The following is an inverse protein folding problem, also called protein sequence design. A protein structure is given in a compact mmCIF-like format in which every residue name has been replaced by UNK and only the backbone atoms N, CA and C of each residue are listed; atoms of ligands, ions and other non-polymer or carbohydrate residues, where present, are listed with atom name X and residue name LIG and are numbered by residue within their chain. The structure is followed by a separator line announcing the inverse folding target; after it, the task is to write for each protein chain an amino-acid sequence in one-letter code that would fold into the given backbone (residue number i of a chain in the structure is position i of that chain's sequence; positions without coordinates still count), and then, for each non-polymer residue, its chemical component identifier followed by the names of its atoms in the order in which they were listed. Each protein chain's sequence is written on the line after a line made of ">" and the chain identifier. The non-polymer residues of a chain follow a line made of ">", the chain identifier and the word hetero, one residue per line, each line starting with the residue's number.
data_IF_572601315888
#
_entry.id   IF_572601315888
#
_cell.length_a   1.000
_cell.length_b   1.000
_cell.length_c   1.000
_cell.angle_alpha   90.00
_cell.angle_beta   90.00
_cell.angle_gamma   90.00
#
_symmetry.space_group_name_H-M   'P 1'
#
loop_
_entity.id
_entity.type
_entity.pdbx_description
1 polymer ?
#
# COMPACT_ATOMS: atom_id res chain seq x y z
N UNK A 1 -32.96 34.05 -33.56
CA UNK A 1 -33.15 33.77 -32.24
C UNK A 1 -31.77 33.67 -31.74
N UNK A 2 -31.56 34.39 -31.11
CA UNK A 2 -30.06 34.33 -30.24
C UNK A 2 -29.86 32.91 -29.08
N UNK A 3 -28.66 32.77 -28.29
CA UNK A 3 -28.62 31.92 -27.23
C UNK A 3 -27.91 31.13 -27.01
N UNK A 4 -26.95 30.85 -26.73
CA UNK A 4 -26.28 29.36 -25.80
C UNK A 4 -26.60 29.05 -24.75
N UNK A 5 -26.21 27.88 -23.93
CA UNK A 5 -25.80 27.63 -22.88
C UNK A 5 -25.68 25.84 -23.21
N UNK A 6 -24.79 25.52 -23.07
CA UNK A 6 -23.56 24.72 -22.14
C UNK A 6 -23.89 24.65 -21.33
N UNK A 7 -24.04 23.50 -20.59
CA UNK A 7 -23.77 22.98 -19.22
C UNK A 7 -23.06 22.23 -19.53
N UNK A 8 -21.59 22.06 -19.40
CA UNK A 8 -20.75 21.30 -19.26
C UNK A 8 -20.28 20.71 -17.73
N UNK A 9 -21.40 19.10 -17.42
CA UNK A 9 -21.01 19.18 -16.19
C UNK A 9 -19.94 17.89 -15.81
N UNK A 10 -19.05 18.79 -15.04
CA UNK A 10 -18.05 18.28 -14.51
C UNK A 10 -18.13 17.15 -13.42
N UNK A 11 -18.13 16.16 -13.95
CA UNK A 11 -17.98 14.85 -13.09
C UNK A 11 -17.62 13.57 -13.68
N UNK A 12 -17.34 13.41 -14.72
CA UNK A 12 -17.53 12.31 -15.31
C UNK A 12 -15.61 11.77 -15.47
N UNK A 13 -14.73 11.48 -14.00
CA UNK A 13 -13.77 11.28 -13.50
C UNK A 13 -14.22 9.75 -13.81
N UNK A 14 -13.59 9.26 -15.23
CA UNK A 14 -13.84 7.49 -14.75
C UNK A 14 -13.20 6.77 -13.93
N UNK A 15 -14.16 6.45 -12.85
CA UNK A 15 -13.66 5.90 -11.51
C UNK A 15 -12.77 5.15 -11.85
N UNK A 16 -11.00 5.35 -10.93
CA UNK A 16 -10.10 4.45 -11.15
C UNK A 16 -11.05 3.20 -10.63
N UNK A 17 -10.27 1.92 -11.36
CA UNK A 17 -10.93 0.34 -11.54
C UNK A 17 -11.14 0.46 -9.81
N UNK A 18 -12.35 -0.05 -9.30
CA UNK A 18 -12.69 -0.01 -7.97
C UNK A 18 -11.40 -1.46 -7.37
N UNK A 19 -10.93 -1.18 -6.51
CA UNK A 19 -9.62 -2.13 -6.31
C UNK A 19 -11.00 -3.48 -5.98
N UNK A 20 -10.70 -4.47 -6.82
CA UNK A 20 -11.61 -5.96 -6.36
C UNK A 20 -11.74 -5.94 -5.02
N UNK A 21 -13.17 -5.86 -4.60
CA UNK A 21 -13.94 -6.19 -3.21
C UNK A 21 -12.67 -7.24 -2.48
N UNK A 22 -12.35 -6.89 -1.26
CA UNK A 22 -12.01 -7.70 -0.87
C UNK A 22 -12.25 -9.08 -0.13
N UNK A 23 -11.06 -10.34 -0.59
CA UNK A 23 -11.71 -11.21 -0.25
C UNK A 23 -12.61 -11.63 1.11
N UNK A 24 -13.78 -12.66 1.16
CA UNK A 24 -14.72 -12.17 1.94
C UNK A 24 -14.03 -12.69 3.45
N UNK A 25 -13.77 -12.06 4.17
CA UNK A 25 -13.07 -12.39 5.85
C UNK A 25 -13.49 -13.91 6.58
N UNK A 26 -12.41 -14.75 5.94
CA UNK A 26 -13.09 -15.80 6.75
C UNK A 26 -11.93 -15.63 8.44
N UNK A 27 -12.80 -16.42 8.48
CA UNK A 27 -12.86 -16.16 10.27
C UNK A 27 -11.44 -16.43 10.67
N UNK A 28 -11.48 -15.62 11.59
CA UNK A 28 -10.02 -15.48 12.39
C UNK A 28 -9.56 -16.66 12.67
N UNK A 29 -8.34 -17.05 12.33
CA UNK A 29 -7.51 -18.31 12.92
C UNK A 29 -7.72 -18.75 14.32
N UNK A 30 -8.26 -19.43 14.80
CA UNK A 30 -8.29 -19.89 16.07
C UNK A 30 -6.92 -20.89 16.67
N UNK A 31 -6.04 -21.58 15.49
CA UNK A 31 -5.11 -22.47 15.73
C UNK A 31 -3.83 -21.19 15.34
N UNK A 32 -2.29 -21.78 16.07
CA UNK A 32 -1.68 -21.84 15.23
C UNK A 32 -1.62 -22.42 13.89
N UNK A 33 -2.00 -23.45 13.83
CA UNK A 33 -1.77 -24.16 12.34
C UNK A 33 -2.75 -23.84 10.91
N UNK A 34 -4.53 -23.12 11.75
CA UNK A 34 -4.50 -22.47 10.68
C UNK A 34 -4.65 -21.37 10.23
N UNK A 35 -3.38 -20.22 11.23
CA UNK A 35 -2.59 -19.24 10.85
C UNK A 35 -2.19 -19.39 9.85
N UNK A 36 -1.01 -20.69 10.17
CA UNK A 36 -0.35 -21.14 9.62
C UNK A 36 -1.04 -20.99 8.00
N UNK A 37 -2.10 -22.23 7.96
CA UNK A 37 -2.78 -22.19 6.53
C UNK A 37 -3.07 -20.81 5.72
N UNK A 38 -3.47 -19.96 6.60
CA UNK A 38 -4.12 -18.51 6.34
C UNK A 38 -2.66 -17.78 5.70
N UNK A 39 -1.84 -17.65 6.05
CA UNK A 39 -0.62 -17.21 5.57
C UNK A 39 0.04 -17.98 4.18
N UNK A 40 -0.26 -19.34 3.91
CA UNK A 40 0.23 -19.62 2.94
C UNK A 40 -0.95 -19.23 1.88
N UNK A 41 -1.98 -18.96 2.33
CA UNK A 41 -3.13 -18.99 0.99
C UNK A 41 -3.03 -17.45 1.01
N UNK A 42 -2.15 -16.71 1.71
CA UNK A 42 -2.02 -14.99 1.12
C UNK A 42 -0.18 -14.90 0.65
N UNK A 43 0.01 -16.18 -0.10
CA UNK A 43 1.53 -16.21 -0.97
C UNK A 43 2.72 -16.28 0.29
N UNK A 44 2.95 -16.09 1.39
CA UNK A 44 3.19 -16.74 1.94
C UNK A 44 4.22 -18.31 1.60
N UNK A 45 5.80 -18.32 1.53
CA UNK A 45 6.16 -19.47 1.39
C UNK A 45 6.22 -20.52 2.78
N UNK A 46 6.02 -21.81 2.73
CA UNK A 46 6.27 -22.61 3.87
C UNK A 46 6.82 -22.21 4.93
N UNK A 47 7.67 -21.84 4.66
CA UNK A 47 9.35 -21.84 6.05
C UNK A 47 9.07 -20.37 6.89
N UNK A 48 8.26 -19.23 5.74
CA UNK A 48 7.85 -18.16 5.99
C UNK A 48 6.64 -18.16 7.36
N UNK A 49 5.53 -18.89 6.69
CA UNK A 49 4.46 -18.93 7.52
C UNK A 49 4.21 -19.88 8.53
N UNK A 50 5.27 -20.56 8.90
CA UNK A 50 5.64 -21.72 9.66
C UNK A 50 6.35 -20.57 10.85
N UNK A 51 7.58 -19.60 10.57
CA UNK A 51 8.51 -18.44 10.79
C UNK A 51 7.37 -17.77 11.75
N UNK A 52 6.67 -17.48 11.11
CA UNK A 52 5.63 -15.80 11.49
C UNK A 52 3.96 -17.09 12.49
N UNK A 53 3.97 -17.95 11.84
CA UNK A 53 3.20 -18.80 13.03
C UNK A 53 3.98 -19.02 14.69
N UNK A 54 5.02 -19.35 14.44
CA UNK A 54 5.53 -19.59 15.59
C UNK A 54 6.44 -18.47 16.70
N UNK A 55 7.19 -17.67 15.70
CA UNK A 55 7.26 -16.33 16.12
C UNK A 55 7.05 -15.36 16.10
N UNK A 56 6.02 -14.88 14.76
CA UNK A 56 5.60 -13.77 14.76
C UNK A 56 6.32 -13.07 13.51
N UNK A 57 5.93 -12.35 12.93
CA UNK A 57 6.64 -11.38 11.78
C UNK A 57 8.13 -10.97 12.21
N UNK A 58 8.62 -10.93 13.51
CA UNK A 58 9.58 -10.68 14.11
C UNK A 58 11.11 -11.52 13.39
N UNK A 59 10.30 -13.13 13.23
CA UNK A 59 10.74 -14.40 12.42
C UNK A 59 11.25 -13.93 10.97
N UNK A 60 10.79 -13.22 10.18
CA UNK A 60 11.19 -13.45 9.01
C UNK A 60 12.80 -12.49 9.16
N UNK A 61 13.30 -13.07 8.55
CA UNK A 61 14.83 -12.63 8.09
C UNK A 61 14.00 -11.49 6.84
N UNK A 62 14.95 -10.07 6.94
CA UNK A 62 14.29 -9.34 5.66
C UNK A 62 15.83 -9.24 5.19
N UNK A 63 15.64 -9.77 4.34
CA UNK A 63 17.20 -10.17 2.91
C UNK A 63 17.80 -8.92 2.55
N UNK A 64 17.52 -7.91 2.75
CA UNK A 64 18.23 -7.01 2.65
C UNK A 64 17.30 -5.20 3.37
N UNK A 65 18.01 -5.09 4.27
CA UNK A 65 16.91 -3.60 4.69
C UNK A 65 17.86 -2.36 3.82
N UNK A 66 18.79 -2.63 3.43
CA UNK A 66 19.21 -1.30 2.52
C UNK A 66 18.44 -0.88 1.34
N UNK A 67 18.02 -1.90 0.48
CA UNK A 67 17.06 -2.30 -0.43
C UNK A 67 15.45 -1.72 -0.20
N UNK A 68 14.97 -1.65 0.98
CA UNK A 68 13.77 -1.22 1.35
C UNK A 68 13.79 0.08 1.75
N UNK A 69 14.76 0.64 2.38
CA UNK A 69 15.04 2.45 2.71
C UNK A 69 15.47 2.89 1.41
N UNK A 70 15.70 2.66 0.78
CA UNK A 70 16.18 3.53 -0.38
C UNK A 70 14.99 4.38 -1.00
N UNK A 71 13.82 3.58 -1.61
CA UNK A 71 13.13 4.60 -2.00
C UNK A 71 12.01 5.59 -1.23
N UNK A 72 12.32 4.94 0.08
CA UNK A 72 12.13 5.85 1.23
C UNK A 72 12.94 7.11 1.41
N UNK A 73 14.22 6.99 1.31
CA UNK A 73 15.27 7.82 1.37
C UNK A 73 15.09 8.82 0.27
N UNK A 74 14.78 8.47 -1.29
CA UNK A 74 14.29 9.19 -2.31
C UNK A 74 13.07 9.97 -2.14
N UNK A 75 12.40 9.79 -1.51
CA UNK A 75 10.95 10.42 -1.47
C UNK A 75 11.40 11.45 -0.37
N UNK A 76 11.80 11.36 0.59
CA UNK A 76 12.49 12.11 1.98
C UNK A 76 12.79 13.47 1.38
N UNK A 77 14.17 13.34 0.53
CA UNK A 77 14.73 14.10 -0.24
C UNK A 77 14.49 14.63 -1.20
N UNK A 78 13.46 14.13 -2.19
CA UNK A 78 12.57 14.83 -2.93
C UNK A 78 11.56 16.25 -2.30
N UNK A 79 11.28 15.53 -1.24
CA UNK A 79 10.51 16.34 -0.83
C UNK A 79 10.82 17.66 0.48
N UNK A 80 11.93 16.99 1.16
CA UNK A 80 12.80 18.61 1.88
C UNK A 80 13.18 19.69 0.47
N UNK A 81 13.83 19.04 -0.55
CA UNK A 81 13.91 19.92 -1.81
C UNK A 81 12.83 20.78 -2.24
N UNK A 82 11.45 20.29 -2.52
CA UNK A 82 10.64 20.96 -2.72
C UNK A 82 9.95 21.96 -1.37
N UNK A 83 10.23 21.87 -0.12
CA UNK A 83 9.77 22.83 1.19
C UNK A 83 10.85 23.88 0.50
N UNK A 84 12.43 23.60 0.41
CA UNK A 84 13.16 24.70 0.32
C UNK A 84 13.31 25.47 -0.86
N UNK A 85 12.46 25.16 -1.85
CA UNK A 85 11.96 25.43 -2.65
C UNK A 85 10.64 26.76 -2.50
N UNK A 86 10.27 25.85 -1.81
CA UNK A 86 8.70 27.17 -1.07
C UNK A 86 9.19 28.34 -0.56
N UNK A 87 10.22 27.59 0.50
CA UNK A 87 11.18 28.79 1.44
C UNK A 87 11.27 30.21 1.06
N UNK A 88 12.60 29.61 -0.42
CA UNK A 88 13.30 30.41 -1.20
C UNK A 88 11.84 31.35 -2.15
N UNK A 89 11.02 30.76 -2.28
CA UNK A 89 9.97 31.87 -3.40
C UNK A 89 8.68 32.65 -2.53
N UNK A 90 8.99 32.38 -0.67
CA UNK A 90 8.10 32.97 0.09
C UNK A 90 8.49 34.59 -0.26
N UNK A 91 7.90 35.22 -0.26
CA UNK A 91 8.12 36.72 -0.50
C UNK A 91 8.00 37.67 0.68
#
# INVERSE_FOLDING_TARGET
>A
MLSVSDETQPGDSPAAPLLSEPPPIKSKPRTSREFERALRELGYSKTEARSIASHGFKGLQVEDPAEDVSELAALVERNCKLFERIERNLP
#
